data_IF_495951289570
#
_entry.id   IF_495951289570
#
_cell.length_a   1.000
_cell.length_b   1.000
_cell.length_c   1.000
_cell.angle_alpha   90.00
_cell.angle_beta   90.00
_cell.angle_gamma   90.00
#
_symmetry.space_group_name_H-M   'P 1'
#
loop_
_entity.id
_entity.type
_entity.pdbx_description
1 polymer ?
#
# COMPACT_ATOMS: atom_id res chain seq x y z
N UNK A 1 27.55 -41.31 -8.76
CA UNK A 1 28.54 -40.37 -9.22
C UNK A 1 28.17 -39.71 -10.48
N UNK A 2 27.54 -40.24 -11.41
CA UNK A 2 26.91 -39.75 -12.38
C UNK A 2 25.84 -37.90 -12.20
N UNK A 3 24.90 -38.32 -11.12
CA UNK A 3 24.35 -37.45 -11.11
C UNK A 3 24.38 -36.05 -10.96
N UNK A 4 25.86 -35.86 -10.06
CA UNK A 4 26.44 -34.60 -9.74
C UNK A 4 26.88 -33.75 -10.74
N UNK A 5 27.01 -34.47 -12.09
CA UNK A 5 26.92 -33.90 -13.04
C UNK A 5 25.83 -33.09 -14.01
N UNK A 6 24.94 -33.77 -13.82
CA UNK A 6 23.34 -32.99 -13.91
C UNK A 6 23.01 -31.92 -12.98
N UNK A 7 23.23 -32.31 -11.34
CA UNK A 7 22.70 -31.54 -10.50
C UNK A 7 23.00 -30.29 -10.15
N UNK A 8 25.15 -30.20 -10.62
CA UNK A 8 25.54 -29.18 -10.74
C UNK A 8 25.06 -27.54 -11.58
N UNK A 9 24.85 -27.87 -12.78
CA UNK A 9 24.36 -27.19 -13.68
C UNK A 9 23.01 -26.76 -13.89
N UNK A 10 22.10 -27.48 -13.02
CA UNK A 10 20.83 -27.24 -12.46
C UNK A 10 20.18 -26.47 -11.41
N UNK A 11 21.40 -26.53 -10.67
CA UNK A 11 21.31 -25.78 -9.32
C UNK A 11 22.10 -24.08 -9.35
N UNK A 12 23.10 -24.68 -10.35
CA UNK A 12 23.33 -23.48 -11.40
C UNK A 12 22.50 -22.28 -11.35
N UNK A 13 21.50 -23.18 -12.51
CA UNK A 13 20.48 -22.66 -13.61
C UNK A 13 19.82 -21.72 -12.43
N UNK A 14 19.16 -22.51 -11.38
CA UNK A 14 18.18 -22.35 -10.69
C UNK A 14 18.47 -21.14 -9.70
N UNK A 15 19.91 -21.10 -9.24
CA UNK A 15 20.11 -19.67 -8.51
C UNK A 15 19.99 -18.58 -9.31
N UNK A 16 20.61 -18.91 -10.84
CA UNK A 16 20.75 -17.66 -11.31
C UNK A 16 19.27 -17.63 -11.82
N UNK A 17 18.15 -18.15 -12.28
CA UNK A 17 17.37 -17.86 -12.61
C UNK A 17 16.45 -17.06 -11.30
N UNK A 18 16.66 -17.51 -9.93
CA UNK A 18 16.15 -17.09 -8.82
C UNK A 18 16.63 -15.56 -8.29
N UNK A 19 18.09 -15.40 -8.86
CA UNK A 19 18.82 -14.19 -8.76
C UNK A 19 17.97 -13.11 -9.67
N UNK A 20 17.61 -13.57 -10.95
CA UNK A 20 17.20 -12.63 -12.13
C UNK A 20 15.96 -12.41 -11.95
N UNK A 21 14.87 -13.09 -10.72
CA UNK A 21 13.39 -13.00 -10.95
C UNK A 21 13.56 -11.95 -9.98
N UNK A 22 14.25 -12.22 -8.67
CA UNK A 22 14.95 -11.01 -7.70
C UNK A 22 15.14 -9.41 -8.13
N UNK A 23 16.35 -9.49 -9.23
CA UNK A 23 15.82 -7.95 -9.45
C UNK A 23 15.21 -7.62 -10.77
N UNK A 24 14.53 -8.47 -11.35
CA UNK A 24 13.43 -7.78 -12.02
C UNK A 24 12.10 -7.41 -11.04
N UNK A 25 12.00 -8.17 -9.77
CA UNK A 25 10.77 -7.81 -9.18
C UNK A 25 11.47 -6.61 -7.99
N UNK A 26 12.54 -6.22 -8.09
CA UNK A 26 12.78 -5.15 -7.15
C UNK A 26 12.58 -3.96 -8.66
N UNK A 27 13.29 -3.71 -9.27
CA UNK A 27 12.87 -3.21 -10.78
C UNK A 27 11.50 -2.69 -11.10
N UNK A 28 10.79 -3.72 -10.83
CA UNK A 28 9.47 -3.26 -11.25
C UNK A 28 8.57 -2.06 -10.42
N UNK A 29 9.23 -1.70 -9.70
CA UNK A 29 8.76 0.09 -9.27
C UNK A 29 7.59 -0.86 -7.62
N UNK A 30 7.72 -2.13 -7.15
CA UNK A 30 6.72 -1.83 -5.91
C UNK A 30 7.03 -1.36 -4.94
N UNK A 31 7.99 -1.19 -5.07
CA UNK A 31 8.58 -0.04 -3.22
C UNK A 31 8.07 1.82 -3.76
N UNK A 32 7.91 1.85 -4.64
CA UNK A 32 7.17 3.53 -5.28
C UNK A 32 6.35 3.91 -4.32
N UNK A 33 4.74 2.88 -4.30
CA UNK A 33 4.15 3.07 -3.61
C UNK A 33 4.18 2.66 -1.88
N UNK A 34 4.90 2.49 -1.62
CA UNK A 34 4.82 3.07 0.18
C UNK A 34 4.50 4.08 0.72
N UNK A 35 4.86 4.92 -0.14
CA UNK A 35 4.56 6.77 0.59
C UNK A 35 3.12 7.00 0.24
N UNK A 36 2.08 5.90 -0.60
CA UNK A 36 0.68 6.30 -0.37
C UNK A 36 0.20 6.31 0.36
N UNK A 37 -0.16 5.17 1.92
CA UNK A 37 -0.59 5.78 3.14
C UNK A 37 -0.60 6.89 4.08
N UNK A 38 0.56 6.87 3.91
CA UNK A 38 1.18 7.58 5.48
C UNK A 38 0.76 8.89 5.06
N UNK A 39 0.27 10.15 3.71
CA UNK A 39 0.37 11.30 3.85
C UNK A 39 -1.55 11.05 3.56
N UNK A 40 -2.52 10.47 3.58
CA UNK A 40 -3.59 10.33 3.56
C UNK A 40 -4.11 10.94 4.80
N UNK A 41 -3.80 10.13 5.79
CA UNK A 41 -3.93 10.37 7.06
C UNK A 41 -3.84 11.51 8.02
N UNK A 42 -2.89 12.03 7.32
CA UNK A 42 -2.43 13.53 7.72
C UNK A 42 -3.17 14.81 7.72
N UNK A 43 -4.19 14.83 6.19
CA UNK A 43 -4.41 15.36 5.32
C UNK A 43 -5.87 15.37 5.35
N UNK A 44 -6.42 14.29 5.50
CA UNK A 44 -8.00 13.61 5.61
C UNK A 44 -9.07 14.72 6.77
N UNK A 45 -7.81 15.79 7.20
CA UNK A 45 -8.99 16.74 7.75
C UNK A 45 -9.11 18.05 6.66
N UNK A 46 -8.61 18.30 5.48
CA UNK A 46 -8.70 18.90 4.46
C UNK A 46 -9.87 18.01 3.33
N UNK A 47 -10.84 17.28 3.61
CA UNK A 47 -11.52 16.62 3.02
C UNK A 47 -12.84 17.65 3.36
N UNK A 48 -13.63 17.99 2.14
CA UNK A 48 -14.83 18.67 1.98
C UNK A 48 -16.20 17.98 2.78
N UNK A 49 -15.70 16.57 2.05
CA UNK A 49 -16.65 15.69 2.78
C UNK A 49 -16.59 15.44 4.35
N UNK A 50 -15.66 14.89 4.89
CA UNK A 50 -15.11 15.13 6.38
C UNK A 50 -16.01 16.47 6.93
N UNK A 51 -15.72 17.94 6.33
CA UNK A 51 -16.14 18.90 7.30
C UNK A 51 -17.51 19.11 7.20
N UNK A 52 -18.46 18.59 5.83
CA UNK A 52 -19.80 19.03 5.50
C UNK A 52 -20.40 18.01 6.76
N UNK A 53 -19.59 16.70 7.26
CA UNK A 53 -20.06 15.68 8.39
C UNK A 53 -20.04 16.13 9.45
N UNK A 54 -19.35 16.91 9.86
CA UNK A 54 -18.59 17.60 11.11
C UNK A 54 -19.38 18.62 10.93
N UNK A 55 -19.78 19.74 9.90
CA UNK A 55 -21.19 20.71 10.06
C UNK A 55 -22.56 20.22 10.47
N UNK A 56 -22.59 18.74 10.08
CA UNK A 56 -24.09 18.36 10.30
C UNK A 56 -24.13 18.03 11.92
N UNK A 57 -22.96 17.42 12.15
CA UNK A 57 -22.87 17.28 13.51
C UNK A 57 -23.32 18.09 14.42
N UNK A 58 -22.34 18.75 14.17
CA UNK A 58 -22.46 20.21 15.51
C UNK A 58 -23.83 20.94 14.84
N UNK A 59 -24.76 20.85 13.73
CA UNK A 59 -25.96 21.35 13.85
C UNK A 59 -26.94 20.69 14.86
N UNK A 60 -26.80 19.26 14.60
CA UNK A 60 -27.93 18.17 15.38
C UNK A 60 -27.38 18.37 16.73
N UNK A 61 -26.81 18.91 17.23
CA UNK A 61 -26.10 19.19 18.94
C UNK A 61 -26.46 20.59 19.10
N UNK A 62 -27.82 21.17 18.85
CA UNK A 62 -27.83 22.62 18.97
C UNK A 62 -28.52 22.67 19.69
N UNK A 63 -28.53 23.16 21.03
CA UNK A 63 -29.88 22.96 22.03
C UNK A 63 -31.06 23.89 21.65
N UNK A 64 -32.27 23.97 21.49
CA UNK A 64 -33.21 24.32 21.31
C UNK A 64 -33.16 25.26 19.78
N UNK A 65 -34.05 24.36 18.91
CA UNK A 65 -35.03 24.77 18.48
C UNK A 65 -36.24 24.06 18.12
N UNK A 66 -37.69 25.70 18.98
CA UNK A 66 -38.63 24.96 19.58
C UNK A 66 -39.25 25.13 18.03
N UNK A 67 -40.16 23.60 17.28
CA UNK A 67 -40.53 23.96 16.37
C UNK A 67 -41.44 25.22 16.47
N UNK A 68 -42.18 25.61 15.72
CA UNK A 68 -42.79 26.64 15.29
C UNK A 68 -43.78 26.11 13.79
#
# INVERSE_FOLDING_TARGET
MSALYILIPVAIGLVGFAIWLFFWAVDSGQYDDLDGPAHSILFDDEDPLHKAGVEQAADHNKPGKPDA
#
